data_IF_951488656293
#
_entry.id   IF_951488656293
#
_cell.length_a   1.000
_cell.length_b   1.000
_cell.length_c   1.000
_cell.angle_alpha   90.00
_cell.angle_beta   90.00
_cell.angle_gamma   90.00
#
_symmetry.space_group_name_H-M   'P 1'
#
loop_
_entity.id
_entity.type
_entity.pdbx_description
1 polymer ?
#
# COMPACT_ATOMS: atom_id res chain seq x y z
N UNK A 1 -37.22 -24.19 43.60
CA UNK A 1 -35.46 -24.95 43.18
C UNK A 1 -35.33 -24.64 42.11
N UNK A 2 -34.25 -23.77 42.15
CA UNK A 2 -33.47 -23.90 40.71
C UNK A 2 -32.48 -22.09 40.81
N UNK A 3 -31.87 -22.04 41.40
CA UNK A 3 -31.07 -21.16 41.48
C UNK A 3 -29.80 -20.80 40.26
N UNK A 4 -30.32 -20.30 39.05
CA UNK A 4 -29.24 -20.12 38.07
C UNK A 4 -27.86 -19.98 38.76
N UNK A 5 -26.71 -20.15 38.66
CA UNK A 5 -25.27 -19.98 38.91
C UNK A 5 -24.73 -19.20 37.56
N UNK A 6 -24.89 -17.89 37.86
CA UNK A 6 -23.98 -17.09 36.84
C UNK A 6 -22.62 -17.07 37.78
N UNK A 7 -21.61 -18.11 37.16
CA UNK A 7 -20.04 -18.26 37.22
C UNK A 7 -19.68 -16.63 36.98
N UNK A 8 -19.29 -15.52 37.38
CA UNK A 8 -18.86 -14.42 36.73
C UNK A 8 -17.04 -14.92 37.23
N UNK A 9 -16.20 -14.99 36.28
CA UNK A 9 -14.78 -14.84 36.54
C UNK A 9 -14.64 -13.79 36.17
N UNK A 10 -14.47 -13.11 37.20
CA UNK A 10 -13.65 -11.90 37.71
C UNK A 10 -12.34 -12.02 37.23
N UNK A 11 -11.72 -11.94 36.33
CA UNK A 11 -10.40 -11.54 35.60
C UNK A 11 -9.93 -9.95 36.67
N UNK A 12 -9.36 -10.44 37.92
CA UNK A 12 -8.55 -9.30 39.02
C UNK A 12 -7.80 -8.45 37.69
N UNK A 13 -8.47 -7.32 37.06
CA UNK A 13 -7.08 -6.54 36.86
C UNK A 13 -6.95 -5.65 38.01
N UNK A 14 -5.46 -6.07 37.85
CA UNK A 14 -4.22 -5.37 38.83
C UNK A 14 -4.52 -3.89 37.94
N UNK A 15 -4.64 -2.78 38.63
CA UNK A 15 -4.38 -1.47 38.90
C UNK A 15 -3.30 -1.22 38.04
N UNK A 16 -3.19 -0.61 36.87
CA UNK A 16 -1.52 -0.36 36.40
C UNK A 16 -1.45 0.94 36.35
N UNK A 17 -0.11 1.36 36.63
CA UNK A 17 0.45 3.04 36.49
C UNK A 17 1.32 3.03 35.65
N UNK A 18 1.27 3.89 34.73
CA UNK A 18 2.30 3.95 33.81
C UNK A 18 3.66 5.11 33.91
N UNK A 19 4.63 4.47 33.88
CA UNK A 19 5.91 5.31 34.18
C UNK A 19 6.52 6.08 32.92
N UNK A 20 5.91 7.27 32.91
CA UNK A 20 6.49 8.07 31.84
C UNK A 20 8.08 8.56 31.71
N UNK A 21 8.83 8.37 30.61
CA UNK A 21 9.76 8.49 30.16
C UNK A 21 11.28 8.61 31.37
N UNK A 22 12.16 7.28 30.94
CA UNK A 22 12.66 7.57 31.84
C UNK A 22 14.19 7.52 31.25
N UNK A 23 14.08 8.47 29.99
CA UNK A 23 15.58 8.97 29.54
C UNK A 23 15.77 10.14 29.21
N UNK A 24 15.00 10.96 30.09
CA UNK A 24 15.24 12.56 30.25
C UNK A 24 15.73 12.45 31.85
N UNK A 25 16.72 13.70 31.88
CA UNK A 25 17.40 14.14 33.48
C UNK A 25 16.65 14.57 34.81
N UNK A 26 14.58 14.45 34.29
CA UNK A 26 14.27 15.07 35.60
C UNK A 26 13.47 13.51 36.23
N UNK A 27 13.51 13.67 37.47
CA UNK A 27 12.96 12.40 38.26
C UNK A 27 11.73 12.44 38.74
N UNK A 28 11.21 13.71 38.52
CA UNK A 28 9.57 13.68 38.95
C UNK A 28 8.91 12.97 38.21
N UNK A 29 8.52 12.54 37.10
CA UNK A 29 7.31 11.78 36.67
C UNK A 29 7.85 10.33 37.43
N UNK A 30 9.03 9.57 36.91
CA UNK A 30 9.03 8.04 38.01
C UNK A 30 8.94 8.30 39.47
N UNK A 31 9.39 9.39 40.12
CA UNK A 31 8.87 9.46 41.68
C UNK A 31 7.35 9.59 41.42
N UNK A 32 6.50 10.18 41.26
CA UNK A 32 4.89 10.43 40.60
C UNK A 32 4.32 9.09 40.96
N UNK A 33 5.28 8.57 39.50
CA UNK A 33 4.50 7.31 39.87
C UNK A 33 4.82 5.95 40.57
N UNK A 34 6.35 6.20 41.08
CA UNK A 34 6.03 5.22 42.20
C UNK A 34 5.91 5.57 43.47
N UNK A 35 5.43 7.18 43.91
CA UNK A 35 4.69 7.47 45.37
C UNK A 35 3.09 7.08 45.30
N UNK A 36 2.64 6.85 43.70
CA UNK A 36 0.97 6.59 43.12
C UNK A 36 1.25 5.02 43.56
N UNK A 37 2.56 4.14 42.74
CA UNK A 37 2.30 3.21 43.38
C UNK A 37 2.65 2.19 44.65
N UNK A 38 2.88 3.17 45.24
CA UNK A 38 3.55 2.85 46.80
C UNK A 38 1.80 2.94 47.99
N UNK A 39 1.50 4.34 47.38
CA UNK A 39 0.23 4.92 48.20
C UNK A 39 -0.94 3.92 47.42
N UNK A 40 -1.21 2.66 46.15
CA UNK A 40 -2.14 2.28 46.04
C UNK A 40 -1.50 0.74 46.47
N UNK A 41 -0.44 0.39 46.70
CA UNK A 41 0.13 -0.94 47.43
C UNK A 41 -0.32 -0.78 48.85
N UNK A 42 0.00 0.36 49.56
CA UNK A 42 -0.26 0.68 50.94
C UNK A 42 -1.80 0.40 51.52
N UNK A 43 -2.92 0.46 50.20
CA UNK A 43 -4.51 0.32 50.25
C UNK A 43 -4.60 -1.33 49.79
N UNK A 44 -3.51 -2.06 50.12
CA UNK A 44 -3.89 -3.38 49.64
C UNK A 44 -4.03 -3.92 47.99
N UNK A 45 -3.98 -2.81 47.21
CA UNK A 45 -4.13 -2.90 45.83
C UNK A 45 -3.07 -3.31 45.41
N UNK A 46 -3.32 -4.83 44.59
CA UNK A 46 -1.95 -4.52 44.04
C UNK A 46 -1.43 -3.83 42.69
N UNK A 47 -0.52 -3.29 42.67
CA UNK A 47 0.22 -2.44 41.25
C UNK A 47 1.32 -3.22 40.66
N UNK A 48 0.98 -2.68 39.47
CA UNK A 48 1.99 -3.16 38.32
C UNK A 48 2.57 -1.85 37.38
N UNK A 49 3.45 -1.65 37.48
CA UNK A 49 4.33 -0.70 37.16
C UNK A 49 4.56 -0.43 35.70
N UNK A 50 4.01 -0.45 34.89
CA UNK A 50 4.52 -0.94 33.33
C UNK A 50 4.77 -0.11 32.71
N UNK A 51 6.26 -0.07 32.22
CA UNK A 51 6.62 1.26 31.22
C UNK A 51 5.74 0.84 30.11
N UNK A 52 5.31 2.49 29.85
CA UNK A 52 4.36 2.12 28.62
C UNK A 52 5.65 1.88 27.17
N UNK A 53 4.79 1.17 26.05
CA UNK A 53 5.28 0.30 25.21
C UNK A 53 6.35 1.24 24.34
N UNK A 54 7.42 1.26 24.16
CA UNK A 54 8.25 1.75 23.29
C UNK A 54 8.15 1.94 21.61
N UNK A 55 7.84 3.08 21.24
CA UNK A 55 7.87 2.68 19.31
C UNK A 55 9.46 2.75 18.41
N UNK A 56 9.83 1.71 17.91
CA UNK A 56 10.78 1.27 18.17
C UNK A 56 10.99 1.24 16.09
N UNK A 57 11.02 2.41 15.53
CA UNK A 57 10.70 2.73 14.05
C UNK A 57 12.10 2.20 13.37
N UNK A 58 13.45 2.18 13.86
CA UNK A 58 14.39 1.86 12.99
C UNK A 58 14.71 0.83 14.25
N UNK A 59 15.47 -0.28 13.22
CA UNK A 59 16.70 -1.23 13.79
C UNK A 59 17.61 -0.84 14.64
N UNK A 60 18.23 -1.82 15.17
CA UNK A 60 19.83 -1.12 16.24
C UNK A 60 21.00 -0.70 14.53
N UNK A 61 21.57 -0.39 15.37
CA UNK A 61 22.29 0.13 14.51
C UNK A 61 23.01 -1.29 13.74
N UNK A 62 23.67 -1.34 12.16
CA UNK A 62 24.01 -2.28 11.38
C UNK A 62 25.57 -1.80 10.86
N UNK A 63 26.17 -2.50 10.90
CA UNK A 63 27.43 -2.00 10.46
C UNK A 63 27.54 -2.24 8.73
N UNK A 64 28.44 -1.35 8.15
CA UNK A 64 28.70 -2.05 6.33
C UNK A 64 28.94 -3.63 6.65
N UNK A 65 29.63 -3.86 7.32
CA UNK A 65 29.82 -5.62 7.16
C UNK A 65 29.32 -6.88 7.55
N UNK A 66 28.10 -6.05 8.37
CA UNK A 66 26.70 -7.27 8.49
C UNK A 66 25.71 -6.73 7.65
N UNK A 67 25.63 -5.80 6.44
CA UNK A 67 24.64 -5.56 5.37
C UNK A 67 25.04 -6.61 4.62
N UNK A 68 24.50 -7.85 4.10
CA UNK A 68 24.33 -9.32 3.28
C UNK A 68 23.30 -8.60 1.95
N UNK A 69 23.64 -9.36 0.72
CA UNK A 69 23.02 -9.24 -0.36
C UNK A 69 21.35 -10.21 -0.23
N UNK A 70 20.40 -10.40 -0.26
CA UNK A 70 19.52 -10.87 -0.99
C UNK A 70 19.27 -12.01 -1.45
N UNK A 71 19.30 -13.71 -1.02
CA UNK A 71 19.59 -14.81 -1.86
C UNK A 71 18.26 -14.61 -3.37
N UNK A 72 18.99 -15.25 -4.33
CA UNK A 72 18.05 -15.21 -5.27
C UNK A 72 17.43 -13.76 -6.16
N UNK A 73 18.16 -12.71 -5.76
CA UNK A 73 17.52 -11.13 -6.26
C UNK A 73 19.09 -10.86 -6.66
N UNK A 74 19.35 -10.37 -7.78
CA UNK A 74 19.66 -9.51 -8.26
C UNK A 74 20.35 -8.23 -7.88
N UNK A 75 21.23 -7.62 -7.92
CA UNK A 75 21.73 -5.93 -7.76
C UNK A 75 21.29 -5.53 -6.21
N UNK A 76 21.13 -4.47 -5.90
CA UNK A 76 21.09 -3.91 -4.36
C UNK A 76 20.14 -2.69 -4.28
N UNK A 77 20.06 -2.12 -5.92
CA UNK A 77 19.17 -1.02 -5.98
C UNK A 77 18.33 -1.17 -7.06
N UNK A 78 16.68 -0.42 -7.42
CA UNK A 78 16.20 0.19 -8.90
C UNK A 78 15.85 1.44 -8.75
N UNK A 79 16.78 2.14 -9.66
CA UNK A 79 16.03 3.49 -10.04
C UNK A 79 15.17 3.92 -11.02
N UNK A 80 14.44 4.50 -11.06
CA UNK A 80 13.24 4.79 -12.11
C UNK A 80 13.38 6.06 -12.62
N UNK A 81 13.94 6.58 -13.61
CA UNK A 81 14.09 7.99 -14.46
C UNK A 81 12.51 8.40 -15.04
N UNK A 82 12.85 9.61 -15.76
CA UNK A 82 11.91 10.38 -16.30
C UNK A 82 11.39 9.59 -17.81
N UNK A 83 12.15 8.83 -18.13
CA UNK A 83 12.26 8.43 -19.83
C UNK A 83 11.41 6.94 -19.99
N UNK A 84 11.18 6.50 -18.18
CA UNK A 84 10.48 5.33 -18.23
C UNK A 84 9.20 5.96 -18.45
N UNK A 85 8.30 7.41 -18.21
CA UNK A 85 6.86 7.65 -18.78
C UNK A 85 6.42 7.00 -20.14
N UNK A 86 5.85 6.32 -20.09
CA UNK A 86 5.50 5.46 -21.87
C UNK A 86 4.41 6.68 -22.09
N UNK A 87 4.64 6.96 -23.44
CA UNK A 87 3.74 8.23 -23.87
C UNK A 87 1.99 7.22 -23.78
N UNK A 88 1.38 7.64 -23.13
CA UNK A 88 -0.28 7.72 -23.06
C UNK A 88 -0.65 6.53 -24.53
N UNK A 89 -1.90 5.44 -24.26
CA UNK A 89 -2.39 5.16 -25.24
C UNK A 89 -3.62 5.54 -25.52
N UNK A 90 -3.87 5.80 -26.90
CA UNK A 90 -4.97 6.44 -26.98
C UNK A 90 -6.47 5.08 -26.85
N UNK A 91 -7.41 5.74 -26.61
CA UNK A 91 -8.84 4.86 -25.91
C UNK A 91 -9.21 3.79 -26.63
N UNK A 92 -8.78 4.51 -27.99
CA UNK A 92 -9.28 3.70 -29.61
C UNK A 92 -8.21 2.02 -29.10
N UNK A 93 -6.69 2.48 -29.08
CA UNK A 93 -5.95 1.47 -29.39
C UNK A 93 -6.54 0.37 -27.74
N UNK A 94 -6.66 1.37 -27.12
CA UNK A 94 -7.05 0.13 -25.94
C UNK A 94 -8.35 -0.97 -25.54
N UNK A 95 -9.48 -0.13 -25.81
CA UNK A 95 -10.87 -0.75 -26.46
C UNK A 95 -10.77 -1.54 -27.51
N UNK A 96 -10.21 -1.26 -28.89
CA UNK A 96 -9.98 -2.09 -29.99
C UNK A 96 -9.19 -3.87 -29.34
N UNK A 97 -8.52 -3.56 -28.29
CA UNK A 97 -7.65 -4.48 -27.79
C UNK A 97 -8.39 -5.49 -27.43
N UNK A 98 -9.46 -4.96 -26.05
CA UNK A 98 -9.46 -5.66 -25.00
C UNK A 98 -11.32 -5.55 -25.07
N UNK A 99 -12.34 -5.08 -25.59
CA UNK A 99 -13.45 -5.14 -26.02
C UNK A 99 -14.21 -5.94 -27.52
N UNK A 100 -14.93 -6.67 -27.48
CA UNK A 100 -15.70 -6.93 -28.35
C UNK A 100 -17.24 -6.03 -28.32
N UNK A 101 -17.11 -5.75 -29.62
CA UNK A 101 -18.04 -5.01 -30.04
C UNK A 101 -20.20 -6.05 -30.34
N UNK A 102 -21.23 -5.47 -29.34
CA UNK A 102 -22.01 -6.22 -28.94
C UNK A 102 -23.22 -5.85 -29.99
N UNK A 103 -23.90 -6.52 -30.60
CA UNK A 103 -24.77 -6.25 -31.63
C UNK A 103 -26.13 -5.93 -30.94
N UNK A 104 -26.58 -6.64 -30.34
CA UNK A 104 -27.83 -6.91 -29.99
C UNK A 104 -26.90 -6.67 -28.05
N UNK A 105 -27.83 -5.29 -27.29
CA UNK A 105 -27.64 -5.23 -25.63
C UNK A 105 -28.61 -6.15 -24.76
N UNK A 106 -28.11 -6.45 -24.34
CA UNK A 106 -28.80 -7.38 -23.07
C UNK A 106 -29.56 -5.80 -22.31
N UNK A 107 -31.00 -6.05 -21.72
CA UNK A 107 -32.16 -5.28 -21.19
C UNK A 107 -31.37 -5.52 -19.30
N UNK A 108 -30.34 -4.66 -19.28
CA UNK A 108 -29.28 -4.41 -18.10
C UNK A 108 -29.05 -3.08 -18.23
N UNK A 109 -28.67 -2.46 -17.02
CA UNK A 109 -28.17 -1.40 -16.63
C UNK A 109 -26.40 -1.39 -16.55
N UNK A 110 -25.99 -0.19 -17.48
CA UNK A 110 -24.66 -0.16 -17.80
C UNK A 110 -24.10 0.15 -16.05
N UNK A 111 -23.26 -0.14 -15.39
CA UNK A 111 -22.98 -0.03 -14.03
C UNK A 111 -21.61 1.12 -13.72
N UNK A 112 -21.72 1.92 -15.29
CA UNK A 112 -20.90 3.02 -15.39
C UNK A 112 -21.93 4.36 -14.92
N UNK A 113 -22.50 4.25 -15.99
CA UNK A 113 -23.54 5.19 -16.39
C UNK A 113 -24.67 5.60 -15.31
N UNK A 114 -25.04 4.15 -15.17
CA UNK A 114 -26.80 3.37 -14.54
C UNK A 114 -27.90 3.73 -15.45
N UNK A 115 -27.22 3.78 -16.57
CA UNK A 115 -28.61 3.85 -17.55
C UNK A 115 -28.67 2.19 -18.82
N UNK A 116 -29.57 2.13 -19.19
CA UNK A 116 -29.97 0.70 -19.72
C UNK A 116 -28.63 0.38 -21.18
N UNK A 117 -28.25 -0.62 -21.19
CA UNK A 117 -27.04 -0.67 -22.08
C UNK A 117 -28.20 -1.20 -24.32
N UNK A 118 -28.94 -0.82 -23.78
CA UNK A 118 -30.01 -0.51 -24.77
C UNK A 118 -30.48 0.84 -25.37
N UNK A 119 -30.53 1.90 -24.27
CA UNK A 119 -30.01 3.60 -24.13
C UNK A 119 -28.72 3.74 -24.43
N UNK A 120 -29.01 5.42 -25.12
CA UNK A 120 -27.64 5.59 -25.30
C UNK A 120 -26.87 6.21 -23.68
N UNK A 121 -25.50 6.10 -23.75
CA UNK A 121 -24.60 6.34 -22.32
C UNK A 121 -25.35 7.78 -22.01
N UNK A 122 -25.51 7.62 -20.52
CA UNK A 122 -25.67 8.61 -19.65
C UNK A 122 -24.96 9.89 -19.52
N UNK A 123 -23.92 9.53 -19.69
CA UNK A 123 -22.06 10.18 -19.19
C UNK A 123 -21.82 11.91 -20.25
N UNK A 124 -22.55 12.65 -19.03
CA UNK A 124 -22.62 14.12 -19.15
C UNK A 124 -20.74 15.16 -19.37
N UNK A 125 -19.96 14.38 -19.25
CA UNK A 125 -18.15 15.07 -19.40
C UNK A 125 -17.82 15.62 -20.90
N UNK A 126 -17.14 15.58 -21.02
CA UNK A 126 -16.20 15.86 -22.35
C UNK A 126 -16.50 14.97 -23.59
N UNK A 127 -17.24 14.72 -24.26
CA UNK A 127 -17.82 14.25 -25.32
C UNK A 127 -16.85 13.04 -25.88
N UNK A 128 -16.45 11.74 -25.59
CA UNK A 128 -15.49 11.01 -26.23
C UNK A 128 -16.27 11.40 -28.15
N UNK A 129 -15.36 10.94 -28.81
CA UNK A 129 -15.32 11.09 -30.36
C UNK A 129 -16.21 9.59 -30.92
N UNK A 130 -16.73 8.51 -29.92
CA UNK A 130 -17.53 7.37 -29.88
C UNK A 130 -18.63 7.24 -29.82
N UNK A 131 -19.60 7.03 -31.11
CA UNK A 131 -21.40 7.30 -30.43
C UNK A 131 -21.34 6.73 -29.09
N UNK A 132 -22.54 7.09 -28.36
CA UNK A 132 -23.19 7.05 -27.04
C UNK A 132 -23.63 5.75 -26.64
N UNK A 133 -24.40 5.55 -28.01
CA UNK A 133 -24.95 4.17 -28.38
C UNK A 133 -24.57 2.78 -28.39
N UNK A 134 -23.26 2.43 -28.57
CA UNK A 134 -22.40 1.44 -28.92
C UNK A 134 -22.17 1.22 -27.14
N UNK A 135 -22.01 -0.20 -27.36
CA UNK A 135 -22.41 -1.37 -26.20
C UNK A 135 -20.63 -2.19 -26.64
N UNK A 136 -19.65 -2.67 -25.42
CA UNK A 136 -18.80 -3.30 -25.20
C UNK A 136 -19.20 -4.24 -24.41
N UNK A 137 -18.62 -5.61 -24.72
CA UNK A 137 -18.19 -6.65 -23.53
C UNK A 137 -16.25 -6.95 -23.43
N UNK A 138 -15.78 -6.79 -22.27
CA UNK A 138 -14.66 -7.12 -21.63
C UNK A 138 -14.33 -8.45 -22.32
N UNK A 139 -13.78 -8.63 -22.96
CA UNK A 139 -13.24 -9.88 -23.72
C UNK A 139 -12.73 -11.09 -22.45
N UNK A 140 -12.70 -10.79 -21.39
CA UNK A 140 -11.66 -11.89 -20.14
C UNK A 140 -13.18 -12.04 -19.69
N UNK A 141 -13.70 -11.33 -19.02
CA UNK A 141 -14.61 -11.24 -17.77
C UNK A 141 -15.82 -10.98 -17.85
N UNK A 142 -16.18 -10.66 -19.65
CA UNK A 142 -17.31 -10.68 -19.89
C UNK A 142 -18.15 -9.46 -19.56
N UNK A 143 -18.36 -8.84 -18.89
CA UNK A 143 -18.95 -7.59 -18.32
C UNK A 143 -19.44 -6.60 -19.60
N UNK A 144 -20.20 -5.74 -19.21
CA UNK A 144 -20.69 -4.90 -20.83
C UNK A 144 -21.18 -3.80 -20.35
N UNK A 145 -20.48 -3.13 -21.03
CA UNK A 145 -21.33 -1.65 -20.84
C UNK A 145 -21.09 -0.75 -21.95
N UNK A 146 -21.53 0.34 -21.80
CA UNK A 146 -21.14 1.21 -23.13
C UNK A 146 -19.31 1.80 -23.34
N UNK A 147 -19.33 1.65 -24.17
CA UNK A 147 -17.94 2.09 -25.52
C UNK A 147 -17.69 2.98 -24.98
N UNK A 148 -18.49 4.53 -24.77
CA UNK A 148 -18.81 5.73 -24.43
C UNK A 148 -18.12 6.28 -22.70
N UNK A 149 -19.12 5.33 -22.14
CA UNK A 149 -18.58 5.06 -20.71
C UNK A 149 -17.25 4.42 -20.29
N UNK A 150 -16.79 3.68 -21.16
CA UNK A 150 -15.01 3.41 -21.02
C UNK A 150 -14.53 4.39 -21.46
N UNK A 151 -14.39 4.48 -21.97
CA UNK A 151 -13.93 5.48 -22.85
C UNK A 151 -13.56 6.68 -21.72
N UNK A 152 -14.88 7.53 -21.45
CA UNK A 152 -14.42 8.25 -19.97
C UNK A 152 -14.19 7.65 -19.03
N UNK A 153 -14.17 6.94 -18.65
CA UNK A 153 -13.50 5.93 -17.60
C UNK A 153 -12.00 5.86 -17.47
N UNK A 154 -11.18 5.92 -19.31
CA UNK A 154 -10.01 5.45 -19.04
C UNK A 154 -9.27 6.94 -19.49
N UNK A 155 -9.89 7.86 -19.97
CA UNK A 155 -9.66 8.98 -20.13
C UNK A 155 -9.25 10.15 -18.53
N UNK A 156 -10.20 9.58 -18.01
CA UNK A 156 -10.21 10.19 -16.50
C UNK A 156 -8.99 9.23 -15.76
N UNK A 157 -8.55 8.42 -15.64
CA UNK A 157 -7.13 7.33 -15.61
C UNK A 157 -5.75 8.40 -15.89
N UNK A 158 -5.14 7.10 -15.63
CA UNK A 158 -3.77 7.52 -16.31
C UNK A 158 -2.91 7.50 -17.82
N UNK A 159 -3.92 6.84 -18.22
CA UNK A 159 -3.75 6.36 -19.68
C UNK A 159 -2.70 5.26 -19.85
N UNK A 160 -2.71 4.66 -18.73
CA UNK A 160 -1.19 3.47 -19.21
C UNK A 160 -0.94 2.90 -20.36
N UNK A 161 -2.27 2.19 -21.09
CA UNK A 161 -2.67 1.52 -21.65
C UNK A 161 -3.18 0.16 -21.47
N UNK A 162 -3.55 0.37 -20.20
CA UNK A 162 -3.75 -0.82 -19.53
C UNK A 162 -5.81 -0.62 -18.90
N UNK A 163 -6.57 -1.35 -18.90
CA UNK A 163 -8.04 -1.02 -18.26
C UNK A 163 -8.66 -2.01 -17.44
N UNK A 164 -8.96 -1.84 -16.45
CA UNK A 164 -10.03 -2.09 -15.33
C UNK A 164 -11.12 -2.18 -15.00
N UNK A 165 -11.88 -3.83 -15.61
CA UNK A 165 -13.30 -3.39 -15.30
C UNK A 165 -13.71 -3.44 -13.82
N UNK A 166 -15.16 -1.97 -13.95
CA UNK A 166 -15.37 -1.64 -13.01
C UNK A 166 -16.30 -2.56 -12.03
N UNK A 167 -16.92 -3.49 -12.54
CA UNK A 167 -17.22 -4.37 -11.58
C UNK A 167 -16.50 -4.95 -11.14
N UNK A 168 -15.88 -6.29 -11.74
CA UNK A 168 -15.02 -7.59 -11.19
C UNK A 168 -13.57 -7.06 -10.74
N UNK A 169 -12.88 -5.84 -11.31
CA UNK A 169 -11.40 -5.42 -11.13
C UNK A 169 -10.46 -6.21 -11.87
N UNK A 170 -11.02 -7.07 -12.99
CA UNK A 170 -10.03 -7.90 -13.90
C UNK A 170 -8.97 -6.20 -14.55
N UNK A 171 -7.56 -6.82 -14.66
CA UNK A 171 -7.11 -5.88 -15.70
C UNK A 171 -7.13 -6.55 -16.54
N UNK A 172 -6.66 -5.82 -17.41
CA UNK A 172 -6.30 -6.11 -19.23
C UNK A 172 -5.19 -5.12 -19.40
N UNK A 173 -4.30 -5.24 -20.11
CA UNK A 173 -2.90 -5.28 -20.03
C UNK A 173 -2.07 -5.24 -19.08
N UNK A 174 -1.23 -4.26 -18.81
CA UNK A 174 0.45 -4.43 -17.61
C UNK A 174 -0.63 -2.61 -16.96
N UNK A 175 -0.95 -2.67 -15.69
CA UNK A 175 -1.61 -1.76 -15.01
C UNK A 175 0.30 -1.43 -14.97
N UNK A 176 0.38 0.19 -14.84
CA UNK A 176 1.40 0.66 -14.51
C UNK A 176 0.75 2.19 -13.50
N UNK A 177 1.57 3.03 -12.56
CA UNK A 177 1.13 4.16 -12.02
C UNK A 177 2.02 4.95 -12.30
N UNK A 178 2.01 6.22 -11.54
CA UNK A 178 2.37 7.79 -11.42
C UNK A 178 3.54 8.13 -10.72
N UNK A 179 3.86 7.32 -10.33
CA UNK A 179 5.22 7.24 -9.17
C UNK A 179 6.02 8.31 -9.55
N UNK A 180 6.89 9.10 -9.10
CA UNK A 180 7.66 10.10 -9.34
C UNK A 180 9.08 8.99 -9.91
N UNK A 181 9.89 9.98 -10.51
CA UNK A 181 11.79 9.52 -10.32
C UNK A 181 11.99 9.52 -9.06
N UNK A 182 13.07 7.96 -8.81
CA UNK A 182 13.30 7.94 -7.69
C UNK A 182 14.83 6.32 -7.63
N UNK A 183 14.64 5.91 -6.16
CA UNK A 183 15.69 4.85 -5.81
C UNK A 183 14.75 3.98 -4.70
N UNK A 184 15.08 2.84 -5.08
CA UNK A 184 14.69 1.68 -3.99
C UNK A 184 15.72 0.76 -4.11
N UNK A 185 16.74 0.77 -2.93
CA UNK A 185 17.39 0.47 -2.48
C UNK A 185 17.03 -1.19 -1.46
N UNK A 186 17.87 -2.17 -1.17
CA UNK A 186 17.05 -3.15 -0.48
C UNK A 186 18.65 -3.94 -0.30
N UNK A 187 18.58 -4.34 1.06
CA UNK A 187 19.67 -5.42 1.33
C UNK A 187 19.22 -6.25 2.77
N UNK A 188 19.92 -7.28 3.49
CA UNK A 188 19.58 -7.67 4.71
C UNK A 188 20.28 -7.30 5.65
N UNK A 189 19.90 -6.89 6.88
CA UNK A 189 19.99 -6.75 8.16
C UNK A 189 19.95 -7.81 9.32
N UNK A 190 21.33 -8.31 10.45
CA UNK A 190 21.38 -8.90 10.83
C UNK A 190 20.10 -9.05 12.49
N UNK A 191 19.28 -8.59 12.16
CA UNK A 191 18.21 -8.58 13.12
C UNK A 191 16.54 -9.46 12.90
N UNK A 192 16.18 -9.81 13.65
CA UNK A 192 14.74 -10.13 13.16
C UNK A 192 13.89 -9.60 13.64
N UNK A 193 12.74 -9.64 13.23
CA UNK A 193 11.44 -9.01 13.10
C UNK A 193 10.42 -9.63 14.29
N UNK A 194 9.92 -9.03 15.30
CA UNK A 194 9.00 -8.93 16.06
C UNK A 194 7.80 -10.65 15.44
N UNK A 195 7.63 -11.61 15.91
CA UNK A 195 6.61 -12.36 15.17
C UNK A 195 7.92 -13.52 14.14
N UNK A 196 8.99 -13.36 14.12
CA UNK A 196 9.55 -14.00 12.83
C UNK A 196 11.32 -13.77 13.44
N UNK A 197 11.44 -14.89 14.89
CA UNK A 197 12.53 -15.11 15.33
C UNK A 197 13.59 -15.73 14.22
N UNK A 198 13.34 -16.98 13.51
CA UNK A 198 14.06 -17.45 12.85
C UNK A 198 14.75 -17.42 11.79
N UNK A 199 14.38 -15.71 11.39
CA UNK A 199 15.26 -15.43 10.11
C UNK A 199 15.74 -13.81 10.47
N UNK A 200 16.61 -13.22 9.56
CA UNK A 200 17.18 -12.12 9.07
C UNK A 200 15.95 -10.97 8.88
N UNK A 201 16.01 -9.97 8.32
CA UNK A 201 14.89 -8.38 7.96
C UNK A 201 15.76 -8.34 6.32
N UNK A 202 14.91 -8.24 5.66
CA UNK A 202 15.17 -7.61 4.54
C UNK A 202 14.48 -5.75 4.58
N UNK A 203 15.74 -5.36 4.58
CA UNK A 203 15.26 -3.84 4.69
C UNK A 203 15.15 -3.21 3.16
N UNK A 204 13.96 -2.32 2.62
CA UNK A 204 13.89 -1.62 1.77
C UNK A 204 13.93 0.18 2.15
N UNK A 205 14.40 0.86 1.05
CA UNK A 205 14.51 1.87 1.88
C UNK A 205 14.37 2.61 0.16
N UNK A 206 13.40 3.51 -0.04
CA UNK A 206 12.94 4.05 -0.87
C UNK A 206 13.45 5.62 -0.68
N UNK A 207 13.68 6.17 -1.58
CA UNK A 207 14.43 7.52 -1.95
C UNK A 207 13.72 8.34 -3.15
N UNK A 208 12.71 9.02 -2.50
CA UNK A 208 11.92 10.17 -3.67
C UNK A 208 12.63 11.63 -3.44
N UNK A 209 13.18 12.67 -4.70
CA UNK A 209 12.89 13.65 -4.09
C UNK A 209 12.04 14.55 -4.77
N UNK A 210 11.73 15.87 -4.37
CA UNK A 210 10.65 16.68 -4.44
C UNK A 210 10.73 17.18 -6.13
N UNK A 211 9.76 17.32 -6.93
CA UNK A 211 9.96 17.85 -8.62
C UNK A 211 8.87 18.35 -8.83
N UNK A 212 8.83 18.27 -10.26
CA UNK A 212 7.82 19.06 -11.18
C UNK A 212 6.59 17.89 -11.21
N UNK A 213 5.73 18.44 -10.97
CA UNK A 213 4.69 16.93 -11.77
C UNK A 213 4.08 16.89 -13.71
N UNK A 214 4.81 16.29 -13.95
CA UNK A 214 4.51 15.20 -15.23
C UNK A 214 2.94 15.62 -16.09
N UNK A 215 3.03 15.23 -16.80
CA UNK A 215 1.46 15.21 -17.63
C UNK A 215 0.39 14.22 -16.84
N UNK A 216 0.97 13.48 -16.37
CA UNK A 216 -0.03 12.17 -15.35
C UNK A 216 -0.40 12.18 -14.31
N UNK A 217 0.44 13.56 -13.38
CA UNK A 217 -0.57 13.85 -12.45
C UNK A 217 -0.88 14.53 -11.98
N UNK A 218 -2.00 15.23 -10.79
CA UNK A 218 -3.43 15.71 -11.16
C UNK A 218 -2.70 17.18 -11.32
N UNK A 219 -1.92 17.98 -11.04
CA UNK A 219 -1.53 19.45 -11.26
C UNK A 219 -0.29 19.74 -12.09
N UNK A 220 -0.11 18.95 -13.52
CA UNK A 220 0.96 18.94 -14.31
C UNK A 220 1.76 20.20 -14.78
N UNK A 221 3.25 20.84 -14.29
CA UNK A 221 3.91 21.41 -14.14
C UNK A 221 4.04 22.43 -12.85
N UNK A 222 3.49 22.29 -11.87
CA UNK A 222 3.21 22.33 -10.35
C UNK A 222 4.47 21.38 -9.64
N UNK A 223 4.87 22.41 -8.66
CA UNK A 223 6.16 21.53 -7.79
C UNK A 223 5.29 20.40 -6.94
N UNK A 224 5.72 19.39 -6.28
CA UNK A 224 5.42 18.32 -5.81
C UNK A 224 6.13 18.24 -4.37
N UNK A 225 6.14 17.93 -3.49
CA UNK A 225 6.69 17.52 -2.38
C UNK A 225 7.48 16.27 -1.98
N UNK A 226 8.11 16.37 -1.19
CA UNK A 226 8.10 14.68 -0.98
C UNK A 226 8.47 14.28 0.49
N UNK A 227 8.10 13.49 1.75
CA UNK A 227 7.97 14.09 2.81
C UNK A 227 8.47 12.69 3.55
N UNK A 228 9.41 12.78 4.81
CA UNK A 228 9.80 11.18 4.84
C UNK A 228 10.54 10.78 4.68
N UNK A 229 10.95 10.87 3.39
CA UNK A 229 12.02 10.51 2.16
C UNK A 229 13.84 10.50 3.28
N UNK A 230 14.95 9.48 3.14
CA UNK A 230 14.02 8.24 3.01
C UNK A 230 12.91 7.55 3.57
N UNK A 231 12.45 6.37 2.96
CA UNK A 231 11.30 5.91 3.73
C UNK A 231 11.89 4.22 4.20
N UNK A 232 11.94 3.77 5.18
CA UNK A 232 12.57 2.36 5.65
C UNK A 232 11.67 1.19 5.79
N UNK A 233 11.50 0.52 5.15
CA UNK A 233 10.65 -0.57 5.31
C UNK A 233 11.42 -1.77 5.59
N UNK A 234 10.47 -3.67 6.09
CA UNK A 234 10.68 -4.01 6.53
C UNK A 234 9.62 -5.52 6.26
N UNK A 235 10.65 -6.36 6.04
CA UNK A 235 10.16 -7.73 5.31
C UNK A 235 11.31 -8.76 6.28
N UNK A 236 10.22 -9.65 6.78
CA UNK A 236 11.11 -10.72 7.56
C UNK A 236 11.58 -11.54 6.12
N UNK A 237 12.99 -12.12 6.28
CA UNK A 237 13.72 -12.75 5.35
C UNK A 237 13.58 -14.59 5.00
N UNK A 238 12.37 -14.65 5.11
CA UNK A 238 11.56 -15.68 4.81
C UNK A 238 11.20 -15.64 3.25
N UNK A 239 10.38 -17.39 2.97
CA UNK A 239 10.63 -17.46 1.51
C UNK A 239 9.22 -16.37 1.03
N UNK A 240 8.38 -16.72 1.79
CA UNK A 240 6.84 -15.52 1.67
C UNK A 240 7.49 -14.45 1.99
N UNK A 241 8.54 -13.36 2.46
CA UNK A 241 8.98 -12.19 2.85
C UNK A 241 10.08 -11.79 1.46
N UNK A 242 11.08 -12.76 0.88
CA UNK A 242 11.36 -13.09 -0.61
C UNK A 242 10.50 -12.92 -1.74
N UNK A 243 9.48 -13.51 -1.60
CA UNK A 243 8.51 -13.62 -2.89
C UNK A 243 7.87 -12.03 -2.79
N UNK A 244 7.25 -11.60 -1.47
CA UNK A 244 6.64 -10.45 -1.70
C UNK A 244 7.37 -9.02 -2.04
N UNK A 245 9.04 -9.48 -1.52
CA UNK A 245 10.35 -8.24 -2.32
C UNK A 245 9.80 -8.61 -3.46
N UNK A 246 10.45 -9.65 -4.35
CA UNK A 246 9.76 -9.96 -5.59
C UNK A 246 9.06 -9.09 -6.50
N UNK A 247 7.91 -9.13 -5.84
CA UNK A 247 6.79 -8.28 -6.16
C UNK A 247 6.80 -7.05 -6.07
N UNK A 248 7.40 -6.44 -5.23
CA UNK A 248 7.61 -5.08 -4.94
C UNK A 248 8.38 -4.67 -6.00
N UNK A 249 9.58 -5.16 -6.40
CA UNK A 249 10.69 -4.72 -7.17
C UNK A 249 9.65 -4.39 -8.85
N UNK A 250 8.85 -5.59 -9.03
CA UNK A 250 7.55 -5.50 -10.13
C UNK A 250 6.87 -3.96 -9.87
N UNK A 251 5.94 -4.10 -8.66
CA UNK A 251 5.67 -3.15 -8.77
C UNK A 251 6.23 -1.22 -8.58
N UNK A 252 7.59 -1.72 -8.20
CA UNK A 252 8.44 -0.35 -8.09
C UNK A 252 8.58 -0.16 -9.44
N UNK A 253 8.91 -0.97 -10.29
CA UNK A 253 9.10 -0.67 -11.71
C UNK A 253 7.98 -0.13 -12.86
N UNK A 254 6.79 -0.84 -12.49
CA UNK A 254 5.61 -0.39 -12.83
C UNK A 254 5.19 0.86 -12.52
N UNK A 255 5.99 1.69 -11.26
CA UNK A 255 5.49 3.10 -10.26
C UNK A 255 4.13 2.91 -10.05
N UNK A 256 4.24 1.75 -9.27
CA UNK A 256 2.67 1.35 -8.08
C UNK A 256 3.34 1.48 -6.92
N UNK A 257 4.45 2.11 -6.26
CA UNK A 257 4.35 2.12 -4.74
C UNK A 257 4.09 3.20 -3.85
N UNK A 258 4.16 4.11 -4.82
CA UNK A 258 3.94 5.52 -4.63
C UNK A 258 3.24 6.48 -5.57
N UNK A 259 2.69 8.01 -5.70
CA UNK A 259 1.73 8.35 -7.02
C UNK A 259 1.57 9.82 -6.12
N UNK A 260 1.48 11.16 -6.56
CA UNK A 260 1.07 12.20 -6.36
C UNK A 260 -0.07 12.87 -6.00
N UNK A 261 -0.38 12.64 -4.68
CA UNK A 261 -1.46 13.06 -4.24
C UNK A 261 -1.94 14.24 -3.00
N UNK A 262 -2.89 13.55 -2.41
CA UNK A 262 -3.08 14.57 -1.06
C UNK A 262 -2.79 13.67 0.44
N UNK A 263 -1.90 13.80 1.33
CA UNK A 263 -1.59 12.55 2.34
C UNK A 263 -2.51 12.78 3.18
N UNK A 264 -3.21 11.31 3.19
CA UNK A 264 -4.32 11.11 4.50
C UNK A 264 -3.67 11.33 5.96
N UNK A 265 -2.44 11.55 6.20
CA UNK A 265 -2.05 11.92 7.54
C UNK A 265 -2.12 13.69 7.42
N UNK A 266 -1.36 14.26 6.64
CA UNK A 266 -1.34 15.69 6.99
C UNK A 266 -2.44 16.90 6.21
N UNK A 267 -3.08 16.26 5.60
CA UNK A 267 -3.63 16.94 4.27
C UNK A 267 -3.19 17.75 3.62
N UNK A 268 -1.78 17.54 3.39
CA UNK A 268 -1.05 17.81 2.75
C UNK A 268 -1.27 17.46 0.80
N UNK A 269 -1.52 18.28 -0.13
CA UNK A 269 -1.94 18.57 -1.48
C UNK A 269 -0.32 18.16 -2.47
N UNK A 270 -0.17 17.92 -3.26
CA UNK A 270 0.97 17.80 -4.18
C UNK A 270 1.89 17.56 -3.34
N UNK A 271 1.69 16.36 -2.52
CA UNK A 271 2.72 15.47 -2.26
C UNK A 271 2.80 14.38 -2.59
N UNK A 272 3.83 13.04 -2.75
CA UNK A 272 4.69 12.22 -2.37
C UNK A 272 3.49 11.07 -1.80
N UNK A 273 3.03 10.34 -1.43
CA UNK A 273 2.00 9.39 -0.98
C UNK A 273 1.79 7.98 -1.37
N UNK A 274 1.63 7.30 -0.63
CA UNK A 274 1.83 5.50 -0.53
C UNK A 274 0.64 5.54 -1.40
N UNK A 275 0.96 4.31 -2.33
CA UNK A 275 0.01 4.08 -3.48
C UNK A 275 -0.72 2.52 -3.20
N UNK A 276 -1.85 2.19 -2.11
CA UNK A 276 -2.37 0.79 -2.24
C UNK A 276 -2.18 -0.44 -1.86
N UNK A 277 -0.52 -0.17 -1.52
CA UNK A 277 0.19 -1.67 -1.19
C UNK A 277 0.91 -1.03 -0.04
N UNK A 278 0.59 -1.66 1.16
CA UNK A 278 1.06 -1.31 2.41
C UNK A 278 2.25 -1.80 2.77
N UNK A 279 3.41 -0.93 3.43
CA UNK A 279 4.53 -1.87 3.92
C UNK A 279 4.39 -0.99 5.21
N UNK A 280 5.33 -2.14 6.34
CA UNK A 280 5.46 -2.28 7.56
C UNK A 280 6.96 -1.05 7.62
N UNK A 281 6.42 0.03 8.24
CA UNK A 281 7.65 1.37 8.02
C UNK A 281 7.92 1.18 10.19
N UNK A 282 7.42 0.21 10.91
CA UNK A 282 8.22 0.32 11.85
C UNK A 282 8.55 -0.84 12.19
N UNK A 283 10.22 -1.06 12.97
CA UNK A 283 10.88 -2.44 13.01
C UNK A 283 10.44 -3.33 14.26
N UNK A 284 10.03 -2.46 15.02
CA UNK A 284 10.27 -3.22 16.40
C UNK A 284 9.22 -3.30 17.11
N UNK A 285 8.21 -2.53 16.94
CA UNK A 285 6.26 -2.40 17.69
C UNK A 285 5.55 -2.44 16.64
N UNK A 286 4.31 -2.27 16.32
CA UNK A 286 3.23 -2.11 15.96
C UNK A 286 2.44 -1.06 16.35
N UNK A 287 2.94 0.30 17.50
CA UNK A 287 2.03 1.15 17.74
C UNK A 287 1.48 2.21 16.87
N UNK A 288 1.55 2.43 15.47
CA UNK A 288 1.43 2.87 14.60
C UNK A 288 0.49 2.19 13.69
N UNK A 289 0.45 0.82 13.59
CA UNK A 289 -0.59 0.16 13.27
C UNK A 289 0.43 -0.41 11.47
N UNK A 290 1.67 0.45 11.47
CA UNK A 290 2.69 -0.24 10.25
C UNK A 290 3.50 -0.69 10.60
N UNK A 291 3.50 -1.96 11.57
CA UNK A 291 4.93 -2.52 12.07
C UNK A 291 4.64 -3.62 12.70
N UNK A 292 5.29 -4.54 13.66
CA UNK A 292 4.92 -5.87 13.96
C UNK A 292 5.56 -6.20 15.17
N UNK A 293 4.91 -7.30 16.07
CA UNK A 293 4.63 -8.34 15.15
C UNK A 293 3.12 -7.80 14.34
N UNK A 294 2.97 -8.75 12.89
CA UNK A 294 1.93 -9.59 12.52
C UNK A 294 1.61 -10.29 11.33
N UNK A 295 0.66 -11.21 11.89
CA UNK A 295 0.75 -12.81 11.08
C UNK A 295 0.32 -12.52 9.84
N UNK A 296 -0.80 -11.51 9.37
CA UNK A 296 -1.35 -11.31 8.21
C UNK A 296 -0.75 -10.70 7.39
N UNK A 297 0.19 -9.68 7.81
CA UNK A 297 0.52 -8.93 6.66
C UNK A 297 0.99 -9.17 5.38
N UNK A 298 1.96 -10.59 5.53
CA UNK A 298 2.44 -10.88 4.21
C UNK A 298 1.40 -11.11 3.24
N UNK A 299 0.36 -11.76 3.54
CA UNK A 299 -1.08 -12.29 2.69
C UNK A 299 -1.90 -11.07 2.45
N UNK A 300 -1.87 -10.61 3.20
CA UNK A 300 -2.66 -8.84 2.79
C UNK A 300 -2.11 -8.37 1.54
N UNK A 301 -0.15 -7.88 1.98
CA UNK A 301 0.22 -7.48 0.61
C UNK A 301 0.22 -8.06 -0.45
N UNK A 302 0.63 -9.21 -0.61
CA UNK A 302 0.11 -9.93 -1.52
C UNK A 302 -0.92 -10.26 -2.38
N UNK A 303 -1.95 -9.99 -1.71
CA UNK A 303 -3.81 -9.95 -2.36
C UNK A 303 -3.42 -8.06 -2.98
N UNK A 304 -2.81 -6.98 -2.06
CA UNK A 304 -2.76 -5.86 -2.43
C UNK A 304 -1.90 -5.38 -3.79
N UNK A 305 -0.76 -6.52 -3.88
CA UNK A 305 0.11 -6.50 -4.97
C UNK A 305 -0.74 -7.11 -6.34
N UNK A 306 -1.60 -8.13 -6.25
CA UNK A 306 -2.38 -9.43 -6.95
C UNK A 306 -3.40 -7.56 -7.46
N UNK A 307 -4.34 -7.36 -6.45
CA UNK A 307 -5.32 -6.23 -7.27
C UNK A 307 -4.90 -5.17 -8.01
N UNK A 308 -3.32 -4.98 -7.78
CA UNK A 308 -2.78 -3.67 -8.53
C UNK A 308 -2.23 -4.48 -9.74
N UNK A 309 -2.62 -5.84 -9.93
CA UNK A 309 -2.34 -6.78 -11.25
C UNK A 309 -0.68 -7.18 -11.36
N UNK A 310 -0.17 -7.40 -10.42
CA UNK A 310 1.10 -8.09 -9.64
C UNK A 310 0.87 -9.26 -9.17
N UNK A 311 1.35 -10.45 -9.94
CA UNK A 311 1.59 -12.11 -10.03
C UNK A 311 2.75 -12.58 -9.99
N UNK A 312 3.14 -13.41 -9.45
CA UNK A 312 4.44 -14.45 -9.99
C UNK A 312 4.60 -14.39 -11.63
N UNK A 313 3.51 -14.59 -12.16
CA UNK A 313 3.75 -14.61 -13.99
C UNK A 313 4.23 -12.89 -14.14
N UNK A 314 4.06 -11.72 -13.81
CA UNK A 314 4.86 -10.93 -13.92
C UNK A 314 6.28 -10.80 -13.68
N UNK A 315 7.16 -11.53 -12.84
CA UNK A 315 8.17 -11.89 -12.75
C UNK A 315 8.98 -12.50 -13.83
N UNK A 316 8.68 -13.12 -14.73
CA UNK A 316 8.91 -14.09 -15.54
C UNK A 316 8.73 -13.02 -17.02
N UNK A 317 8.33 -11.95 -17.15
CA UNK A 317 7.91 -11.32 -18.13
C UNK A 317 9.49 -10.60 -18.25
N UNK A 318 9.85 -10.17 -17.18
CA UNK A 318 11.41 -9.30 -16.92
C UNK A 318 12.60 -10.15 -17.79
N UNK A 319 12.80 -11.34 -18.15
CA UNK A 319 13.57 -12.80 -18.87
C UNK A 319 13.49 -12.47 -19.71
N UNK A 320 12.76 -11.60 -20.90
CA UNK A 320 12.57 -12.08 -22.25
C UNK A 320 12.45 -10.26 -23.17
#
# INVERSE_FOLDING_TARGET
AAVIVIAVIIVNRVPTVPVKNLNGSSPVNPALAGITGILMSAAGLPVCLTRPPKLVLHPPPVSKSEIKSIPGVSNTSRKTTKKQAKKGKTPEEVLKKYLQKVRHPPDEDCTICMERLTAPSGYKGPQPTVKPDLVGKLSRCGHIYHIYCLVAMYNNGNKDGSLQCPTCKTIYGVKTGTQPPGKMEYHLIPHSLPGHPDCKTIRIIYSIPPGIQGPEHPNPGKSFSARGFPRHCYLPDSEKGRKVLKLLLVAWDRRLIFAIGTSSTTGESDTVIWNEVHHKTEFGSNLTGHGYPDANYLDNVLAELAAQGISEDSTAQEKD
#
